data_IF_560333094393
#
_entry.id   IF_560333094393
#
_cell.length_a   1.000
_cell.length_b   1.000
_cell.length_c   1.000
_cell.angle_alpha   90.00
_cell.angle_beta   90.00
_cell.angle_gamma   90.00
#
_symmetry.space_group_name_H-M   'P 1'
#
loop_
_entity.id
_entity.type
_entity.pdbx_description
1 polymer ?
#
# COMPACT_ATOMS: atom_id res chain seq x y z
N UNK A 1 39.88 3.46 -43.59
CA UNK A 1 39.10 3.65 -42.64
C UNK A 1 37.70 3.74 -42.82
N UNK A 2 37.12 4.01 -44.26
CA UNK A 2 35.64 3.93 -43.94
C UNK A 2 34.71 2.63 -44.13
N UNK A 3 35.47 1.59 -44.58
CA UNK A 3 34.71 0.47 -44.13
C UNK A 3 34.58 0.09 -42.58
N UNK A 4 35.55 0.70 -42.06
CA UNK A 4 35.34 0.12 -40.02
C UNK A 4 34.14 1.16 -39.85
N UNK A 5 34.44 2.49 -40.79
CA UNK A 5 33.74 3.45 -39.93
C UNK A 5 31.57 2.87 -40.13
N UNK A 6 31.71 2.46 -41.56
CA UNK A 6 30.78 1.42 -41.94
C UNK A 6 30.09 0.42 -41.56
N UNK A 7 30.79 -0.56 -41.14
CA UNK A 7 30.39 -1.54 -40.22
C UNK A 7 29.73 -1.01 -38.75
N UNK A 8 30.79 -0.42 -38.38
CA UNK A 8 30.31 0.28 -36.43
C UNK A 8 28.77 0.93 -36.84
N UNK A 9 28.69 1.93 -37.86
CA UNK A 9 27.50 2.95 -37.67
C UNK A 9 26.52 1.31 -37.92
N UNK A 10 26.38 0.56 -39.15
CA UNK A 10 24.91 -0.40 -39.18
C UNK A 10 25.40 -1.17 -37.85
N UNK A 11 26.22 -1.37 -36.91
CA UNK A 11 26.08 -1.87 -35.55
C UNK A 11 25.55 -1.13 -34.67
N UNK A 12 25.73 -0.05 -34.80
CA UNK A 12 25.46 0.68 -33.50
C UNK A 12 23.53 1.58 -34.03
N UNK A 13 23.42 1.08 -35.33
CA UNK A 13 22.21 1.51 -35.64
C UNK A 13 21.34 0.50 -35.62
N UNK A 14 21.58 -0.88 -35.50
CA UNK A 14 20.68 -2.09 -35.14
C UNK A 14 20.42 -1.84 -33.86
N UNK A 15 21.55 -1.35 -32.70
CA UNK A 15 21.55 -1.86 -31.37
C UNK A 15 20.16 -0.66 -30.94
N UNK A 16 20.87 0.44 -31.91
CA UNK A 16 19.58 1.33 -31.42
C UNK A 16 18.43 1.59 -31.65
N UNK A 17 18.07 0.85 -32.97
CA UNK A 17 16.46 0.45 -33.59
C UNK A 17 16.21 -0.74 -32.51
N UNK A 18 17.01 -1.61 -32.23
CA UNK A 18 16.64 -2.76 -31.34
C UNK A 18 16.14 -1.83 -29.65
N UNK A 19 16.56 -1.28 -29.24
CA UNK A 19 16.70 -0.24 -28.51
C UNK A 19 14.84 0.54 -28.35
N UNK A 20 15.17 1.04 -29.62
CA UNK A 20 13.99 2.07 -29.78
C UNK A 20 12.55 1.40 -29.50
N UNK A 21 12.93 0.28 -30.10
CA UNK A 21 11.51 -0.91 -30.46
C UNK A 21 11.40 -1.54 -29.31
N UNK A 22 12.05 -1.88 -28.11
CA UNK A 22 11.68 -2.52 -26.66
C UNK A 22 11.29 -1.48 -26.30
N UNK A 23 12.03 -0.14 -26.30
CA UNK A 23 11.35 1.24 -25.74
C UNK A 23 9.79 1.59 -26.30
N UNK A 24 9.66 1.32 -27.30
CA UNK A 24 7.93 1.51 -27.43
C UNK A 24 6.81 0.29 -27.30
N UNK A 25 7.76 -0.56 -27.21
CA UNK A 25 6.66 -1.78 -26.88
C UNK A 25 6.63 -1.79 -25.29
N UNK A 26 7.49 -1.67 -24.84
CA UNK A 26 7.76 -1.32 -22.96
C UNK A 26 6.75 -0.99 -22.62
N UNK A 27 6.51 0.75 -23.75
CA UNK A 27 5.41 1.58 -23.08
C UNK A 27 3.69 1.08 -23.49
N UNK A 28 3.87 0.05 -24.26
CA UNK A 28 2.68 -0.69 -24.07
C UNK A 28 2.17 -1.51 -22.64
N UNK A 29 3.08 -1.63 -22.40
CA UNK A 29 3.07 -2.36 -20.57
C UNK A 29 1.87 -1.28 -19.94
N UNK A 30 1.78 0.22 -20.01
CA UNK A 30 0.91 1.12 -18.99
C UNK A 30 -0.22 0.71 -19.14
N UNK A 31 -0.84 0.70 -19.86
CA UNK A 31 -2.30 0.57 -20.38
C UNK A 31 -2.42 -0.91 -19.89
N UNK A 32 -1.78 -1.60 -20.40
CA UNK A 32 -2.28 -3.27 -20.17
C UNK A 32 -2.09 -3.51 -18.77
N UNK A 33 -1.41 -2.91 -17.61
CA UNK A 33 -1.12 -2.83 -16.25
C UNK A 33 -2.77 -2.05 -15.72
N UNK A 34 -3.25 -1.11 -16.55
CA UNK A 34 -4.59 -0.68 -15.43
C UNK A 34 -5.38 -1.45 -16.05
N UNK A 35 -5.14 -2.30 -16.98
CA UNK A 35 -6.64 -3.21 -17.09
C UNK A 35 -6.22 -4.62 -16.49
N UNK A 36 -5.41 -4.77 -16.59
CA UNK A 36 -4.96 -6.43 -14.84
C UNK A 36 -4.99 -6.15 -13.94
N UNK A 37 -5.34 -4.28 -13.75
CA UNK A 37 -5.07 -4.07 -12.13
C UNK A 37 -6.35 -4.86 -11.45
N UNK A 38 -6.30 -5.62 -10.53
CA UNK A 38 -7.26 -5.64 -9.51
C UNK A 38 -7.96 -4.78 -8.93
N UNK A 39 -9.09 -4.63 -9.13
CA UNK A 39 -10.26 -4.00 -8.75
C UNK A 39 -10.71 -4.21 -7.40
N UNK A 40 -11.07 -2.88 -6.71
CA UNK A 40 -11.37 -2.85 -4.83
C UNK A 40 -12.70 -3.61 -5.32
N UNK A 41 -13.18 -4.66 -4.72
CA UNK A 41 -14.79 -5.02 -4.58
C UNK A 41 -15.73 -3.73 -3.63
N UNK A 42 -15.00 -3.22 -3.30
CA UNK A 42 -16.16 -1.65 -2.71
C UNK A 42 -14.92 -0.34 -2.61
N UNK A 43 -15.92 0.56 -2.67
CA UNK A 43 -14.86 1.90 -3.32
C UNK A 43 -15.13 2.75 -1.46
N UNK A 44 -15.99 2.74 -0.62
CA UNK A 44 -16.11 2.75 0.71
C UNK A 44 -16.09 1.80 1.86
N UNK A 45 -15.38 2.42 2.66
CA UNK A 45 -15.10 1.52 4.13
C UNK A 45 -16.17 0.49 4.34
N UNK A 46 -16.04 -0.55 4.97
CA UNK A 46 -17.28 -1.07 6.34
C UNK A 46 -18.24 0.03 6.85
N UNK A 47 -19.16 0.21 7.03
CA UNK A 47 -19.79 0.72 7.97
C UNK A 47 -20.55 -0.37 9.35
N UNK A 48 -19.39 -0.54 9.87
CA UNK A 48 -19.24 -1.09 11.42
C UNK A 48 -20.08 -0.47 12.60
N UNK A 49 -20.85 -1.08 13.51
CA UNK A 49 -21.43 -0.87 14.39
C UNK A 49 -20.53 -0.18 15.55
N UNK A 50 -20.98 1.20 16.41
CA UNK A 50 -19.80 1.45 16.84
C UNK A 50 -21.27 2.13 18.11
N UNK A 51 -20.65 1.31 19.09
CA UNK A 51 -21.33 1.13 20.53
C UNK A 51 -20.14 1.47 21.55
N UNK A 52 -20.41 2.70 21.99
CA UNK A 52 -19.51 3.69 22.87
C UNK A 52 -20.47 3.72 24.22
N UNK A 53 -21.47 2.79 25.04
CA UNK A 53 -22.63 2.80 25.97
C UNK A 53 -21.41 2.00 27.06
N UNK A 54 -21.82 3.37 27.96
CA UNK A 54 -20.69 2.42 29.23
C UNK A 54 -19.21 2.83 28.81
N UNK A 55 -18.77 3.47 27.86
CA UNK A 55 -17.32 3.95 27.46
C UNK A 55 -16.95 4.53 28.43
N UNK A 56 -15.56 4.68 28.64
CA UNK A 56 -14.51 5.86 29.30
C UNK A 56 -14.42 6.92 28.59
N UNK A 57 -14.10 8.23 29.28
CA UNK A 57 -13.97 9.68 27.99
C UNK A 57 -12.30 9.13 27.66
N UNK A 58 -12.19 9.64 26.48
CA UNK A 58 -10.74 9.62 25.88
C UNK A 58 -9.90 9.91 26.86
N UNK A 59 -9.93 10.91 27.77
CA UNK A 59 -9.29 11.71 28.41
C UNK A 59 -8.09 10.41 29.81
N UNK A 60 -9.20 9.43 30.34
CA UNK A 60 -9.57 8.69 31.14
C UNK A 60 -8.60 7.34 30.44
N UNK A 61 -8.66 7.00 29.42
CA UNK A 61 -8.17 6.65 28.90
C UNK A 61 -6.40 6.61 28.35
N UNK A 62 -6.46 8.00 28.01
CA UNK A 62 -5.09 8.69 28.04
C UNK A 62 -3.87 8.67 29.12
N UNK A 63 -4.78 9.01 30.27
CA UNK A 63 -3.90 9.23 31.92
C UNK A 63 -4.24 7.28 32.01
N UNK A 64 -5.18 6.44 31.98
CA UNK A 64 -4.22 5.09 31.96
C UNK A 64 -3.32 4.59 31.13
N UNK A 65 -3.25 5.19 30.26
CA UNK A 65 -2.22 5.04 28.87
C UNK A 65 -1.04 5.73 29.06
N UNK A 66 -0.57 6.26 30.25
CA UNK A 66 0.62 6.82 30.27
C UNK A 66 0.28 7.86 29.11
N UNK A 67 -0.37 8.52 28.55
CA UNK A 67 -0.41 9.30 27.23
C UNK A 67 -0.75 10.81 27.29
N UNK A 68 0.40 12.03 27.48
CA UNK A 68 0.00 13.02 27.80
C UNK A 68 -0.45 13.62 26.80
N UNK A 69 0.15 13.70 25.09
CA UNK A 69 -0.10 14.23 24.19
C UNK A 69 -0.77 13.09 22.77
N UNK A 70 -1.80 13.27 22.36
CA UNK A 70 -2.46 12.72 20.73
C UNK A 70 -1.96 13.47 19.70
N UNK A 71 -1.20 12.85 18.69
CA UNK A 71 -1.49 13.23 17.26
C UNK A 71 -2.67 12.87 16.88
N UNK A 72 -3.50 11.84 17.13
CA UNK A 72 -4.84 11.50 16.17
C UNK A 72 -5.26 10.37 17.02
N UNK A 73 -6.67 11.22 17.44
CA UNK A 73 -7.54 10.33 17.90
C UNK A 73 -9.25 9.92 17.58
N UNK A 74 -9.48 8.63 17.34
CA UNK A 74 -10.91 8.25 16.57
C UNK A 74 -11.03 7.33 17.77
N UNK A 75 -12.96 6.91 17.48
CA UNK A 75 -13.63 5.85 17.58
C UNK A 75 -13.69 5.00 16.39
N UNK A 76 -13.46 3.43 16.41
CA UNK A 76 -13.34 2.41 15.25
C UNK A 76 -13.94 1.60 16.09
N UNK A 77 -14.63 0.74 14.74
CA UNK A 77 -15.68 -0.15 15.03
C UNK A 77 -14.53 -1.38 14.44
N UNK A 78 -14.13 -2.71 15.65
CA UNK A 78 -13.80 -3.66 14.47
C UNK A 78 -14.86 -4.52 14.83
N UNK A 79 -15.45 -5.01 13.55
CA UNK A 79 -16.63 -6.03 13.43
C UNK A 79 -17.54 -5.46 14.36
N UNK A 80 -17.82 -5.75 15.44
CA UNK A 80 -18.91 -5.75 16.54
C UNK A 80 -18.62 -5.42 18.01
N UNK A 81 -16.78 -4.82 18.21
CA UNK A 81 -16.72 -4.47 18.90
C UNK A 81 -15.65 -3.11 18.76
N UNK A 82 -16.05 -2.22 19.71
CA UNK A 82 -15.81 -0.68 19.77
C UNK A 82 -14.76 -0.34 20.14
N UNK A 83 -13.32 0.85 19.83
CA UNK A 83 -12.60 0.50 19.98
C UNK A 83 -12.36 2.50 19.83
N UNK A 84 -11.41 2.67 21.00
CA UNK A 84 -10.71 3.97 20.66
C UNK A 84 -9.10 3.83 20.35
N UNK A 85 -8.65 4.23 19.11
CA UNK A 85 -7.94 3.93 18.45
C UNK A 85 -6.94 5.80 18.87
N UNK A 86 -5.75 5.52 19.36
CA UNK A 86 -4.79 6.60 19.60
C UNK A 86 -3.49 6.16 19.08
N UNK A 87 -2.82 7.38 18.49
CA UNK A 87 -1.49 7.78 17.92
C UNK A 87 -1.13 9.08 18.52
N UNK A 88 -0.29 8.86 19.39
CA UNK A 88 0.89 9.90 19.56
C UNK A 88 1.36 11.02 19.65
N UNK A 89 1.99 10.64 17.76
CA UNK A 89 3.15 11.26 17.34
C UNK A 89 2.86 10.51 15.58
N UNK A 90 3.38 11.54 15.03
CA UNK A 90 3.26 11.22 13.27
C UNK A 90 4.11 9.85 13.10
N UNK A 91 5.02 9.62 13.39
CA UNK A 91 6.25 8.58 12.99
C UNK A 91 5.19 6.85 14.10
N UNK A 92 4.66 7.40 15.68
CA UNK A 92 4.31 5.93 16.20
C UNK A 92 3.20 5.15 15.72
N UNK A 93 2.89 3.82 16.00
CA UNK A 93 2.23 3.19 15.40
C UNK A 93 0.96 3.80 16.05
N UNK A 94 -0.29 3.18 15.72
CA UNK A 94 -1.57 3.38 16.19
C UNK A 94 -1.89 2.54 17.78
N UNK A 95 -2.46 2.37 18.42
CA UNK A 95 -2.99 1.75 19.73
C UNK A 95 -4.27 2.07 19.74
N UNK A 96 -4.98 0.84 19.72
CA UNK A 96 -6.24 0.56 20.17
C UNK A 96 -6.71 0.07 21.27
N UNK A 97 -7.76 0.79 22.22
CA UNK A 97 -7.82 0.62 23.43
C UNK A 97 -9.69 0.30 23.31
N UNK A 98 -9.78 -0.23 24.19
CA UNK A 98 -11.25 -1.05 24.70
C UNK A 98 -11.96 -0.05 25.46
N UNK A 99 -12.62 0.30 24.97
CA UNK A 99 -13.54 1.74 25.37
C UNK A 99 -14.01 1.75 26.68
N UNK A 100 -14.62 0.50 27.69
CA UNK A 100 -14.90 0.32 28.75
C UNK A 100 -13.95 0.05 29.77
N UNK A 101 -12.97 -1.60 29.40
CA UNK A 101 -12.17 -1.05 30.20
C UNK A 101 -11.00 0.05 30.11
N UNK A 102 -10.41 0.42 29.21
CA UNK A 102 -9.35 1.32 28.65
C UNK A 102 -8.17 0.15 28.65
N UNK A 103 -8.38 -1.45 28.48
CA UNK A 103 -7.12 -1.98 28.21
C UNK A 103 -6.48 -1.92 26.62
N UNK A 104 -5.37 -1.76 26.71
CA UNK A 104 -4.85 -1.83 25.44
C UNK A 104 -4.76 -3.10 24.36
N UNK A 105 -5.33 -3.37 23.71
CA UNK A 105 -5.33 -4.37 22.54
C UNK A 105 -3.95 -4.39 21.71
N UNK A 106 -2.86 -4.99 21.36
CA UNK A 106 -2.28 -4.54 20.66
C UNK A 106 -1.97 -5.36 19.10
N UNK A 107 -3.62 -6.33 19.12
CA UNK A 107 -3.47 -6.84 17.96
C UNK A 107 -4.70 -6.57 17.32
N UNK A 108 -5.38 -5.57 18.00
CA UNK A 108 -7.04 -5.01 17.28
C UNK A 108 -6.72 -4.16 15.88
N UNK A 109 -5.24 -3.57 15.97
CA UNK A 109 -4.60 -2.37 14.61
C UNK A 109 -4.42 -3.23 13.70
N UNK A 110 -3.52 -4.29 13.85
CA UNK A 110 -3.34 -5.29 12.75
C UNK A 110 -4.69 -5.96 12.36
N UNK A 111 -5.62 -6.54 13.23
CA UNK A 111 -7.04 -7.29 12.99
C UNK A 111 -7.29 -6.08 12.36
N UNK A 112 -7.36 -5.15 12.94
CA UNK A 112 -8.58 -4.07 12.17
C UNK A 112 -8.20 -4.31 10.49
N UNK A 113 -6.93 -3.89 10.09
CA UNK A 113 -6.29 -3.89 8.88
C UNK A 113 -6.30 -4.62 8.02
N UNK A 114 -6.56 -6.59 8.73
CA UNK A 114 -6.87 -7.61 8.17
C UNK A 114 -8.23 -7.75 7.52
N UNK A 115 -9.15 -7.12 8.63
CA UNK A 115 -10.73 -7.05 8.05
C UNK A 115 -11.26 -6.35 7.37
N UNK A 116 -10.79 -4.63 7.43
CA UNK A 116 -10.53 -4.05 5.85
C UNK A 116 -10.03 -4.28 4.71
N UNK A 117 -9.18 -5.39 4.67
CA UNK A 117 -7.95 -5.46 3.35
C UNK A 117 -9.04 -6.81 2.83
N UNK A 118 -9.54 -7.53 3.57
CA UNK A 118 -11.13 -8.39 3.16
C UNK A 118 -11.94 -8.03 2.91
N UNK A 119 -12.23 -7.01 3.49
CA UNK A 119 -13.52 -5.89 2.86
C UNK A 119 -13.12 -6.03 1.33
N UNK A 120 -12.28 -5.40 0.92
CA UNK A 120 -11.72 -4.52 0.06
C UNK A 120 -11.60 -5.28 -1.23
N UNK A 121 -11.23 -6.93 -1.03
CA UNK A 121 -10.61 -7.75 -1.58
C UNK A 121 -11.53 -8.49 -1.55
N UNK A 122 -13.21 -8.49 -1.57
CA UNK A 122 -13.99 -9.46 -1.42
C UNK A 122 -13.41 -11.43 -1.36
N UNK A 123 -11.95 -11.27 -0.37
CA UNK A 123 -11.74 -12.43 0.17
C UNK A 123 -11.57 -12.62 2.01
N UNK A 124 -12.52 -13.36 2.08
CA UNK A 124 -12.96 -13.98 3.47
C UNK A 124 -12.12 -15.23 3.75
N UNK A 125 -11.67 -16.00 2.59
CA UNK A 125 -11.21 -17.30 2.99
C UNK A 125 -9.50 -17.24 3.13
N UNK A 126 -8.60 -16.70 2.12
CA UNK A 126 -7.20 -17.13 1.66
C UNK A 126 -6.60 -16.87 3.56
N UNK A 127 -5.56 -17.54 3.47
CA UNK A 127 -4.91 -17.13 4.61
C UNK A 127 -4.19 -15.98 4.56
N UNK A 128 -3.84 -15.07 5.68
CA UNK A 128 -2.57 -14.36 5.51
C UNK A 128 -1.33 -14.38 5.52
N UNK A 129 -0.67 -14.12 4.02
CA UNK A 129 0.79 -14.55 4.49
C UNK A 129 1.24 -13.80 4.99
N UNK A 130 1.38 -12.04 4.68
CA UNK A 130 1.96 -11.16 5.99
C UNK A 130 1.23 -9.96 6.18
N UNK A 131 1.64 -9.16 7.32
CA UNK A 131 0.73 -7.88 7.60
C UNK A 131 2.15 -7.35 8.14
N UNK A 132 2.19 -6.01 7.49
CA UNK A 132 3.77 -5.11 7.43
C UNK A 132 3.32 -3.69 7.94
N UNK A 133 3.28 -3.11 8.77
CA UNK A 133 2.93 -1.09 9.20
C UNK A 133 3.97 -0.85 7.96
N UNK A 134 3.48 -0.15 7.21
CA UNK A 134 4.59 0.73 6.19
C UNK A 134 4.19 2.60 6.89
N UNK A 135 5.36 3.20 7.39
CA UNK A 135 5.35 4.34 7.58
C UNK A 135 5.95 5.42 6.78
N UNK A 136 6.81 4.50 5.34
CA UNK A 136 7.56 4.91 4.43
C UNK A 136 7.00 4.53 2.95
N UNK A 137 7.43 5.16 2.05
CA UNK A 137 7.13 4.58 1.06
C UNK A 137 8.17 3.54 0.69
N UNK A 138 7.84 2.81 -0.55
CA UNK A 138 8.68 1.62 -0.45
C UNK A 138 8.52 1.05 -2.54
N UNK A 139 9.64 0.81 -2.43
CA UNK A 139 9.35 -0.10 -3.89
C UNK A 139 8.15 -0.39 -4.48
N UNK A 140 7.34 -0.98 -3.68
CA UNK A 140 5.93 -2.00 -4.10
C UNK A 140 4.74 -0.89 -3.28
N UNK A 141 5.62 0.19 -3.06
CA UNK A 141 4.42 1.31 -2.30
C UNK A 141 5.09 2.77 -2.51
N UNK A 142 4.65 3.47 -3.86
CA UNK A 142 5.34 4.54 -4.16
C UNK A 142 4.73 6.22 -3.52
N UNK A 143 5.25 7.07 -4.25
CA UNK A 143 4.99 8.41 -3.66
C UNK A 143 3.72 8.86 -4.36
N UNK A 144 3.35 7.94 -5.49
CA UNK A 144 1.68 8.31 -6.07
C UNK A 144 0.71 7.64 -4.93
N UNK A 145 1.12 6.78 -4.45
CA UNK A 145 -0.27 7.08 -3.21
C UNK A 145 0.03 7.89 -1.74
N UNK A 146 -0.80 8.89 -1.99
CA UNK A 146 -0.78 9.84 -0.95
C UNK A 146 -0.74 9.20 0.33
N UNK A 147 -1.03 8.12 0.83
CA UNK A 147 -1.39 7.87 2.19
C UNK A 147 -0.18 7.41 2.91
N UNK A 148 -0.48 7.82 4.19
CA UNK A 148 1.03 7.22 5.11
C UNK A 148 0.25 7.50 6.24
N UNK A 149 0.40 6.72 7.28
CA UNK A 149 0.76 4.58 7.36
C UNK A 149 -0.14 4.29 7.31
N UNK A 150 0.55 3.55 6.49
CA UNK A 150 -0.89 2.10 5.86
C UNK A 150 0.02 0.84 6.09
N UNK A 151 -0.82 0.11 6.83
CA UNK A 151 -0.94 -1.69 6.57
C UNK A 151 -0.84 -2.28 4.97
N UNK A 152 -0.06 -3.47 4.54
CA UNK A 152 0.31 -3.97 3.49
C UNK A 152 0.34 -5.34 4.36
N UNK A 153 -1.19 -5.46 4.02
CA UNK A 153 -1.71 -7.23 4.17
C UNK A 153 -1.40 -8.01 2.64
N UNK A 154 -0.53 -9.06 2.79
CA UNK A 154 -0.53 -9.94 1.64
C UNK A 154 -1.44 -11.49 1.71
N UNK A 155 -2.10 -11.26 1.10
CA UNK A 155 -2.75 -13.16 1.04
C UNK A 155 -1.80 -14.16 0.69
N UNK A 156 -2.39 -15.24 0.99
CA UNK A 156 -1.76 -17.00 0.45
C UNK A 156 -2.57 -17.07 -0.80
N UNK A 157 -2.39 -16.53 -1.89
CA UNK A 157 -2.75 -16.73 -2.82
C UNK A 157 -1.95 -17.24 -4.01
N UNK A 158 -2.73 -17.22 -5.30
CA UNK A 158 -2.14 -17.89 -6.31
C UNK A 158 -1.25 -17.16 -7.10
N UNK A 159 -2.47 -15.49 -7.26
CA UNK A 159 -1.82 -14.29 -7.05
C UNK A 159 -0.29 -13.39 -6.64
N UNK A 160 -0.29 -14.09 -5.63
CA UNK A 160 -0.13 -13.46 -4.16
C UNK A 160 -0.67 -11.65 -4.04
N UNK A 161 -1.89 -11.64 -4.26
CA UNK A 161 -3.08 -10.25 -4.03
C UNK A 161 -1.86 -9.52 -2.08
N UNK A 162 -2.26 -8.44 -3.02
CA UNK A 162 -1.29 -7.53 -1.76
C UNK A 162 -2.68 -5.96 -1.18
N UNK A 163 -3.14 -6.00 -0.33
CA UNK A 163 -4.18 -5.09 0.01
C UNK A 163 -3.21 -3.56 0.65
N UNK A 164 -3.18 -2.51 0.68
CA UNK A 164 -2.89 -1.64 1.34
C UNK A 164 -4.13 -0.85 1.97
N UNK A 165 -4.21 -0.98 3.61
CA UNK A 165 -5.28 -0.08 3.74
C UNK A 165 -4.90 0.79 5.26
N UNK A 166 -5.29 2.33 5.30
CA UNK A 166 -4.84 3.01 6.29
C UNK A 166 -6.20 2.36 7.18
N UNK A 167 -6.03 1.35 8.70
CA UNK A 167 -6.43 1.45 9.89
C UNK A 167 -7.44 2.13 10.07
N UNK A 168 -6.75 3.64 10.28
CA UNK A 168 -6.97 4.69 11.32
C UNK A 168 -8.80 5.32 10.57
N UNK A 169 -8.68 5.85 9.35
CA UNK A 169 -10.07 6.11 8.47
C UNK A 169 -10.39 4.92 7.69
N UNK A 170 -10.25 3.67 8.08
CA UNK A 170 -10.95 2.82 7.10
C UNK A 170 -10.37 2.95 5.56
N UNK A 171 -9.76 3.86 5.03
CA UNK A 171 -9.35 3.73 3.67
C UNK A 171 -8.77 2.83 2.64
N UNK A 172 -8.99 2.40 1.75
CA UNK A 172 -8.00 1.34 0.60
C UNK A 172 -6.93 2.63 0.39
N UNK A 173 -5.89 2.61 0.47
CA UNK A 173 -4.77 2.97 -0.63
C UNK A 173 -4.45 2.44 -1.53
N UNK A 174 -4.37 1.35 -1.66
CA UNK A 174 -4.56 0.40 -3.16
C UNK A 174 -4.33 -1.06 -3.15
N UNK A 175 -4.72 -1.93 -4.46
CA UNK A 175 -4.95 -3.16 -4.34
C UNK A 175 -4.15 -3.72 -5.57
N UNK A 176 -2.72 -4.95 -4.89
CA UNK A 176 -2.29 -5.09 -6.44
C UNK A 176 -2.09 -6.41 -6.31
N UNK A 177 -1.17 -6.98 -7.46
CA UNK A 177 -1.57 -8.60 -7.26
C UNK A 177 -0.09 -8.91 -8.10
N UNK A 178 0.58 -9.93 -8.24
CA UNK A 178 1.65 -10.52 -8.77
C UNK A 178 2.46 -10.48 -10.61
N UNK A 179 1.21 -10.09 -11.24
CA UNK A 179 1.25 -9.98 -12.46
C UNK A 179 1.14 -8.47 -13.09
N UNK A 180 0.74 -7.93 -12.27
CA UNK A 180 0.32 -6.36 -12.49
C UNK A 180 1.97 -5.86 -11.64
N UNK A 181 2.68 -6.39 -11.00
CA UNK A 181 3.65 -6.12 -10.31
C UNK A 181 5.27 -6.38 -11.21
N UNK A 182 4.93 -7.47 -11.60
CA UNK A 182 5.98 -7.65 -12.88
C UNK A 182 5.91 -6.97 -14.24
N UNK A 183 4.98 -6.86 -14.40
CA UNK A 183 4.57 -5.83 -15.94
C UNK A 183 5.00 -4.77 -15.29
N UNK A 184 5.05 -3.90 -14.41
CA UNK A 184 5.24 -2.97 -13.85
C UNK A 184 7.14 -2.48 -13.45
N UNK A 185 7.04 -3.62 -12.99
CA UNK A 185 9.14 -3.59 -13.04
C UNK A 185 9.64 -4.19 -14.22
N UNK A 186 9.00 -4.67 -15.17
CA UNK A 186 9.43 -4.35 -16.55
C UNK A 186 9.10 -3.16 -17.23
N UNK A 187 8.00 -2.73 -17.42
CA UNK A 187 7.76 -1.21 -17.52
C UNK A 187 8.66 -0.13 -17.06
N UNK A 188 9.24 0.18 -15.50
CA UNK A 188 9.75 0.49 -14.76
C UNK A 188 11.77 0.36 -15.04
N UNK A 189 11.93 -0.48 -15.72
CA UNK A 189 13.16 -1.07 -15.75
C UNK A 189 13.50 -0.91 -17.94
N UNK A 190 12.38 -1.36 -18.80
CA UNK A 190 12.71 -1.15 -19.97
C UNK A 190 12.37 -0.06 -20.06
N UNK A 191 11.27 1.01 -20.41
CA UNK A 191 10.46 2.12 -20.63
C UNK A 191 11.13 3.30 -19.43
N UNK A 192 11.36 3.19 -18.69
CA UNK A 192 11.77 4.05 -17.26
C UNK A 192 13.48 4.34 -17.31
N UNK A 193 13.98 3.17 -17.99
CA UNK A 193 15.38 3.03 -17.37
C UNK A 193 15.47 3.01 -16.31
N UNK A 194 15.22 2.84 -14.91
CA UNK A 194 15.33 3.17 -13.55
C UNK A 194 16.29 2.66 -12.78
N UNK A 195 16.93 1.37 -13.63
CA UNK A 195 18.53 1.51 -13.19
C UNK A 195 19.58 2.21 -13.87
N UNK A 196 19.14 3.18 -14.49
CA UNK A 196 20.14 4.12 -14.53
C UNK A 196 19.74 5.11 -13.46
N UNK A 197 20.94 5.66 -12.51
CA UNK A 197 20.89 6.66 -11.64
C UNK A 197 20.48 7.93 -11.69
N UNK A 198 20.75 8.55 -13.19
CA UNK A 198 20.35 9.94 -13.80
C UNK A 198 18.80 9.75 -13.71
N UNK A 199 18.05 8.47 -13.74
CA UNK A 199 16.71 9.17 -14.13
C UNK A 199 16.11 8.26 -12.80
N UNK A 200 16.30 7.95 -12.14
CA UNK A 200 15.91 7.24 -10.80
C UNK A 200 15.29 8.86 -9.90
N UNK A 201 16.34 9.68 -9.90
CA UNK A 201 15.98 10.92 -8.96
C UNK A 201 14.75 12.39 -10.12
N UNK A 202 14.49 11.57 -11.34
CA UNK A 202 13.85 12.90 -12.29
C UNK A 202 11.81 12.57 -12.26
N UNK A 203 12.20 10.94 -11.43
CA UNK A 203 10.59 10.36 -11.56
C UNK A 203 10.06 10.22 -10.42
N UNK A 204 9.35 11.23 -9.60
CA UNK A 204 8.97 11.30 -8.34
C UNK A 204 7.73 12.14 -8.63
N UNK A 205 7.35 12.30 -10.27
CA UNK A 205 6.01 13.04 -10.45
C UNK A 205 5.69 12.23 -12.11
N UNK A 206 4.84 11.00 -11.86
CA UNK A 206 3.73 10.83 -13.16
C UNK A 206 2.78 9.46 -12.65
#
# INVERSE_FOLDING_TARGET
MKAFSFKWHHRITWIAGVAAILWGLSGLSHPIMVWISPKPAAFAPPVWPLDLTGALSPAQIMEKAGVETVFELRAVALRDQSYYLLRETADKPRRLFDPRSGAEDNRADRARAIALARHYSSDQQSPVKSSAYLADFTAGYTENNRLLPVWKIAFDRSDDLVVYVDSGSGNLATIDHKHRRRLSAFFTNVHLLAFLPLMRNGCGCC
#
